data_IF_020233718993
#
_entry.id   IF_020233718993
#
_cell.length_a   1.000
_cell.length_b   1.000
_cell.length_c   1.000
_cell.angle_alpha   90.00
_cell.angle_beta   90.00
_cell.angle_gamma   90.00
#
_symmetry.space_group_name_H-M   'P 1'
#
loop_
_entity.id
_entity.type
_entity.pdbx_description
1 polymer ?
#
# COMPACT_ATOMS: atom_id res chain seq x y z
N UNK A 1 -21.63 46.63 -0.64
CA UNK A 1 -19.78 46.48 0.14
C UNK A 1 -19.55 45.06 0.66
N UNK A 2 -18.89 44.49 -0.04
CA UNK A 2 -17.75 43.51 -0.42
C UNK A 2 -17.11 42.87 1.04
N UNK A 3 -16.77 41.69 1.31
CA UNK A 3 -15.50 41.52 2.42
C UNK A 3 -14.24 42.42 1.70
N UNK A 4 -13.37 42.91 2.80
CA UNK A 4 -12.34 43.40 2.75
C UNK A 4 -11.27 42.79 1.91
N UNK A 5 -10.61 42.76 0.65
CA UNK A 5 -9.60 41.27 0.38
C UNK A 5 -8.04 41.81 1.32
N UNK A 6 -8.31 40.73 1.64
CA UNK A 6 -7.06 40.39 2.46
C UNK A 6 -5.89 40.66 1.91
N UNK A 7 -4.86 42.17 1.79
CA UNK A 7 -4.20 42.53 1.17
C UNK A 7 -2.51 41.75 1.15
N UNK A 8 -2.59 40.63 2.09
CA UNK A 8 -1.26 39.39 2.54
C UNK A 8 -1.86 38.75 0.78
N UNK A 9 -3.16 37.76 0.90
CA UNK A 9 -3.29 37.12 -0.11
C UNK A 9 -3.06 37.79 -1.25
N UNK A 10 -3.23 39.18 -1.94
CA UNK A 10 -3.09 40.04 -3.12
C UNK A 10 -1.72 39.86 -3.42
N UNK A 11 -0.89 40.04 -2.11
CA UNK A 11 1.02 40.05 -2.73
C UNK A 11 1.20 38.70 -2.81
N UNK A 12 0.86 37.94 -2.15
CA UNK A 12 1.42 36.49 -2.21
C UNK A 12 0.75 35.68 -3.71
N UNK A 13 -0.20 36.22 -4.35
CA UNK A 13 -0.54 35.71 -6.07
C UNK A 13 0.52 36.57 -7.05
N UNK A 14 0.58 37.82 -6.35
CA UNK A 14 1.73 38.50 -7.58
C UNK A 14 3.20 38.12 -7.49
N UNK A 15 3.02 37.96 -6.29
CA UNK A 15 4.55 37.09 -6.36
C UNK A 15 4.93 35.61 -7.03
N UNK A 16 4.10 34.88 -6.71
CA UNK A 16 3.33 33.63 -7.25
C UNK A 16 3.38 33.81 -8.99
N UNK A 17 2.93 34.80 -9.24
CA UNK A 17 2.18 35.11 -10.92
C UNK A 17 3.93 35.46 -11.19
N UNK A 18 4.75 36.21 -10.56
CA UNK A 18 5.99 36.99 -11.15
C UNK A 18 7.08 35.82 -11.54
N UNK A 19 6.74 34.67 -10.59
CA UNK A 19 7.54 33.74 -10.45
C UNK A 19 7.62 32.20 -11.54
N UNK A 20 6.34 32.31 -12.12
CA UNK A 20 5.63 31.19 -13.34
C UNK A 20 5.04 30.46 -12.67
N UNK A 21 4.46 30.87 -11.36
CA UNK A 21 3.56 29.81 -10.75
C UNK A 21 2.30 30.27 -11.59
N UNK A 22 1.41 29.11 -12.10
CA UNK A 22 0.12 28.84 -12.42
C UNK A 22 -1.09 28.80 -11.14
N UNK A 23 -1.52 30.40 -11.08
CA UNK A 23 -2.42 30.49 -9.63
C UNK A 23 -3.79 30.77 -9.88
N UNK A 24 -4.44 29.57 -8.72
CA UNK A 24 -5.93 29.58 -9.19
C UNK A 24 -6.30 29.95 -8.01
N UNK A 25 -7.64 31.13 -8.48
CA UNK A 25 -8.03 31.69 -7.61
C UNK A 25 -9.92 31.38 -6.97
N UNK A 26 -10.07 30.32 -6.35
CA UNK A 26 -11.57 30.21 -6.10
C UNK A 26 -12.39 31.41 -5.44
N UNK A 27 -13.22 31.59 -6.49
CA UNK A 27 -14.31 32.24 -5.91
C UNK A 27 -15.08 31.84 -4.37
N UNK A 28 -15.28 32.40 -3.27
CA UNK A 28 -16.27 32.02 -2.46
C UNK A 28 -17.68 31.95 -2.91
N UNK A 29 -18.18 31.46 -4.52
CA UNK A 29 -19.61 31.86 -4.63
C UNK A 29 -19.31 31.04 -5.85
N UNK A 30 -19.98 30.62 -5.91
CA UNK A 30 -20.42 29.62 -6.92
C UNK A 30 -19.94 27.89 -6.81
N UNK A 31 -21.20 27.54 -6.98
CA UNK A 31 -20.93 25.79 -6.93
C UNK A 31 -20.17 25.10 -5.96
N UNK A 32 -19.98 24.31 -5.16
CA UNK A 32 -18.81 23.77 -4.28
C UNK A 32 -18.33 22.69 -5.11
N UNK A 33 -17.84 22.11 -6.35
CA UNK A 33 -17.26 21.18 -6.87
C UNK A 33 -16.32 20.52 -6.17
N UNK A 34 -17.06 19.20 -5.94
CA UNK A 34 -15.54 17.77 -5.22
C UNK A 34 -14.01 17.92 -5.61
N UNK A 35 -13.72 17.91 -4.95
CA UNK A 35 -11.47 18.12 -5.66
C UNK A 35 -11.36 16.73 -4.79
N UNK A 36 -11.28 16.19 -5.46
CA UNK A 36 -9.91 14.92 -5.44
C UNK A 36 -8.52 15.12 -5.69
N UNK A 37 -7.23 14.45 -5.32
CA UNK A 37 -5.92 14.61 -5.08
C UNK A 37 -5.66 13.32 -5.60
N UNK A 38 -4.95 12.75 -6.86
CA UNK A 38 -4.77 11.58 -7.00
C UNK A 38 -3.31 11.85 -7.39
N UNK A 39 -2.26 11.06 -6.47
CA UNK A 39 -0.73 10.64 -6.50
C UNK A 39 -0.16 9.32 -7.41
N UNK A 40 1.01 9.92 -7.84
CA UNK A 40 1.18 9.00 -8.28
C UNK A 40 2.64 9.01 -8.66
N UNK A 41 3.70 7.89 -8.43
CA UNK A 41 5.19 8.07 -8.70
C UNK A 41 6.15 8.90 -8.90
N UNK A 42 5.19 9.57 -10.12
CA UNK A 42 5.56 10.76 -11.21
C UNK A 42 4.63 11.99 -11.18
N UNK A 43 3.64 12.10 -10.98
CA UNK A 43 3.28 13.47 -10.61
C UNK A 43 1.47 13.02 -9.62
N UNK A 44 0.54 13.94 -9.95
CA UNK A 44 -0.01 14.24 -9.40
C UNK A 44 -1.75 15.18 -10.02
N UNK A 45 -2.63 14.77 -10.15
CA UNK A 45 -3.73 15.35 -10.75
C UNK A 45 -4.82 15.80 -9.68
N UNK A 46 -5.33 16.98 -9.64
CA UNK A 46 -6.22 17.61 -9.07
C UNK A 46 -7.65 17.32 -10.08
N UNK A 47 -8.53 16.53 -9.80
CA UNK A 47 -10.06 16.07 -10.07
C UNK A 47 -10.80 17.58 -9.46
N UNK A 48 -11.37 18.11 -10.36
CA UNK A 48 -12.60 19.16 -9.75
C UNK A 48 -13.74 18.95 -10.78
N UNK A 49 -14.70 19.27 -10.29
CA UNK A 49 -16.17 18.98 -11.36
C UNK A 49 -16.12 19.60 -12.48
N UNK A 50 -15.11 20.45 -12.95
CA UNK A 50 -15.30 21.41 -14.22
C UNK A 50 -14.33 21.26 -14.50
N UNK A 51 -12.74 20.65 -14.30
CA UNK A 51 -11.48 20.31 -14.88
C UNK A 51 -11.06 19.44 -14.33
N UNK A 52 -9.64 18.49 -14.64
CA UNK A 52 -8.81 17.75 -14.42
C UNK A 52 -7.25 18.62 -15.02
N UNK A 53 -6.78 19.00 -13.48
CA UNK A 53 -5.16 19.48 -13.46
C UNK A 53 -3.86 19.07 -12.76
N UNK A 54 -3.17 18.69 -13.94
CA UNK A 54 -1.80 17.84 -13.42
C UNK A 54 -1.36 18.68 -12.81
N UNK A 55 -0.37 18.81 -11.42
CA UNK A 55 0.27 19.66 -11.21
C UNK A 55 2.01 18.54 -10.11
N UNK A 56 2.75 18.97 -10.49
CA UNK A 56 3.66 18.51 -9.02
C UNK A 56 3.85 19.23 -7.95
N UNK A 57 3.38 17.78 -6.58
CA UNK A 57 3.46 17.77 -5.73
C UNK A 57 4.77 18.72 -4.71
N UNK A 58 5.84 18.61 -5.26
CA UNK A 58 6.93 18.94 -4.72
C UNK A 58 7.53 19.96 -4.65
N UNK A 59 6.71 21.33 -5.08
CA UNK A 59 7.14 22.43 -5.30
C UNK A 59 6.62 23.16 -4.24
N UNK A 60 5.82 22.55 -3.64
CA UNK A 60 5.23 22.92 -2.38
C UNK A 60 6.42 23.66 -1.21
N UNK A 61 6.42 24.48 -0.50
CA UNK A 61 6.94 25.14 1.01
C UNK A 61 5.82 24.26 1.91
N UNK A 62 6.63 23.58 2.87
CA UNK A 62 6.04 22.62 4.12
C UNK A 62 5.33 23.94 4.91
N UNK A 63 5.45 24.67 4.86
CA UNK A 63 4.74 25.94 5.90
C UNK A 63 3.72 26.60 5.24
N UNK A 64 3.58 26.28 3.58
CA UNK A 64 2.38 26.90 2.20
C UNK A 64 1.17 25.07 2.83
N UNK A 65 1.55 23.90 2.62
CA UNK A 65 1.25 23.08 2.76
C UNK A 65 0.77 22.77 4.32
N UNK A 66 1.29 22.82 5.09
CA UNK A 66 0.42 22.85 6.42
C UNK A 66 -0.74 23.67 7.07
N UNK A 67 -0.70 25.26 6.38
CA UNK A 67 -1.30 25.54 6.51
C UNK A 67 -2.55 25.85 5.82
N UNK A 68 -2.56 25.29 4.08
CA UNK A 68 -2.96 24.52 3.78
C UNK A 68 -4.08 23.48 4.14
N UNK A 69 -3.66 22.21 4.67
CA UNK A 69 -4.42 21.11 5.46
C UNK A 69 -5.12 21.53 6.59
N UNK A 70 -4.68 22.29 7.48
CA UNK A 70 -5.04 23.06 8.38
C UNK A 70 -6.49 23.91 8.13
N UNK A 71 -6.66 24.73 6.71
CA UNK A 71 -7.49 25.51 6.61
C UNK A 71 -8.92 23.97 5.66
N UNK A 72 -8.28 22.89 4.81
CA UNK A 72 -9.26 22.44 4.42
C UNK A 72 -9.88 21.51 5.79
N UNK A 73 -8.77 21.21 6.86
CA UNK A 73 -9.51 20.68 8.07
C UNK A 73 -10.60 21.57 8.58
N UNK A 74 -10.65 22.71 8.83
CA UNK A 74 -11.98 23.61 9.10
C UNK A 74 -13.60 23.65 7.96
N UNK A 75 -13.24 22.82 6.93
CA UNK A 75 -14.44 22.93 5.93
C UNK A 75 -15.05 22.15 6.77
N UNK A 76 -16.53 22.13 6.81
CA UNK A 76 -17.62 21.30 7.00
C UNK A 76 -17.50 20.32 5.78
N UNK A 77 -17.71 19.40 5.56
CA UNK A 77 -17.89 18.14 4.30
C UNK A 77 -19.16 18.10 4.23
N UNK A 78 -19.90 19.29 3.33
CA UNK A 78 -20.74 19.36 2.75
C UNK A 78 -20.69 17.98 0.99
N UNK A 79 -21.66 16.42 1.52
CA UNK A 79 -21.21 15.52 -0.04
C UNK A 79 -22.20 16.17 -0.86
N UNK A 80 -21.69 16.32 -2.06
CA UNK A 80 -22.92 16.62 -2.95
C UNK A 80 -23.58 15.49 -3.02
N UNK A 81 -24.75 15.06 -3.93
CA UNK A 81 -25.60 14.01 -4.02
C UNK A 81 -25.45 13.84 -5.55
N UNK A 82 -24.52 12.18 -5.98
CA UNK A 82 -24.53 11.58 -7.16
C UNK A 82 -22.94 11.49 -7.12
N UNK A 83 -21.99 12.06 -6.83
CA UNK A 83 -20.99 11.43 -7.05
C UNK A 83 -20.55 9.98 -6.45
N UNK A 84 -19.80 9.34 -6.98
CA UNK A 84 -19.18 7.99 -6.11
C UNK A 84 -18.14 8.61 -4.81
N UNK A 85 -19.13 8.28 -3.91
CA UNK A 85 -17.97 8.79 -2.57
C UNK A 85 -17.12 8.08 -2.24
N UNK A 86 -16.05 7.92 -1.83
CA UNK A 86 -15.43 6.98 -1.06
C UNK A 86 -16.34 6.57 0.22
N UNK A 87 -16.54 5.47 0.99
CA UNK A 87 -17.64 5.18 1.16
C UNK A 87 -16.24 6.00 2.68
N UNK A 88 -17.18 5.98 3.68
CA UNK A 88 -16.94 6.48 4.80
C UNK A 88 -16.10 5.27 5.85
N UNK A 89 -16.66 4.33 5.93
CA UNK A 89 -16.21 2.61 6.15
C UNK A 89 -16.26 2.14 4.90
N UNK A 90 -15.30 0.93 5.27
CA UNK A 90 -15.16 -0.03 4.25
C UNK A 90 -15.14 -1.34 4.77
N UNK A 91 -15.61 -2.42 5.60
CA UNK A 91 -14.85 -3.83 6.38
C UNK A 91 -14.06 -4.83 5.60
N UNK A 92 -13.08 -4.94 5.65
CA UNK A 92 -12.21 -5.99 4.97
C UNK A 92 -13.03 -7.33 4.46
N UNK A 93 -13.79 -8.11 5.57
CA UNK A 93 -14.69 -8.79 5.10
C UNK A 93 -16.05 -9.04 4.17
N UNK A 94 -16.08 -7.31 3.79
CA UNK A 94 -17.26 -6.68 2.77
C UNK A 94 -16.52 -7.26 1.24
N UNK A 95 -14.95 -7.25 1.24
CA UNK A 95 -13.88 -7.40 0.56
C UNK A 95 -13.69 -8.60 0.23
N UNK A 96 -13.56 -9.29 0.81
CA UNK A 96 -12.90 -10.49 1.14
C UNK A 96 -13.36 -11.59 2.22
N UNK A 97 -14.73 -11.88 2.19
CA UNK A 97 -15.72 -12.19 2.81
C UNK A 97 -15.14 -13.55 3.35
N UNK A 98 -14.60 -13.76 4.74
CA UNK A 98 -14.03 -14.71 5.51
C UNK A 98 -14.77 -16.36 6.08
N UNK A 99 -16.02 -16.39 5.22
CA UNK A 99 -16.14 -17.84 4.98
C UNK A 99 -15.29 -18.78 4.70
N UNK A 100 -14.98 -20.37 5.44
CA UNK A 100 -14.10 -20.85 5.31
C UNK A 100 -13.94 -21.63 4.12
N UNK A 101 -15.15 -21.86 3.42
CA UNK A 101 -15.03 -21.76 1.96
C UNK A 101 -14.42 -21.30 0.72
N UNK A 102 -14.77 -20.00 1.19
CA UNK A 102 -13.99 -18.62 0.12
C UNK A 102 -12.53 -18.62 0.54
N UNK A 103 -12.14 -18.71 1.80
CA UNK A 103 -10.80 -18.71 2.02
C UNK A 103 -9.69 -20.16 1.09
N UNK A 104 -10.46 -21.13 1.30
CA UNK A 104 -10.04 -22.64 1.13
C UNK A 104 -10.01 -22.74 -0.62
N UNK A 105 -10.72 -21.92 -1.32
CA UNK A 105 -10.93 -21.31 -2.51
C UNK A 105 -10.20 -20.58 -3.04
N UNK A 106 -9.85 -19.38 -2.50
CA UNK A 106 -8.60 -18.43 -2.24
C UNK A 106 -7.39 -18.71 -2.06
N UNK A 107 -6.96 -19.66 -1.16
CA UNK A 107 -5.98 -20.37 -0.77
C UNK A 107 -5.21 -21.14 -2.14
N UNK A 108 -6.35 -21.86 -2.50
CA UNK A 108 -6.25 -23.12 -3.69
C UNK A 108 -5.77 -22.05 -5.28
N UNK A 109 -6.63 -20.86 -5.36
CA UNK A 109 -6.20 -20.33 -6.51
C UNK A 109 -4.86 -19.53 -6.08
N UNK A 110 -4.17 -18.93 -5.42
CA UNK A 110 -3.17 -18.26 -4.94
C UNK A 110 -1.66 -19.04 -5.09
N UNK A 111 -2.04 -20.40 -5.05
CA UNK A 111 -1.50 -21.40 -5.11
C UNK A 111 -0.66 -21.59 -6.27
N UNK A 112 -1.62 -21.26 -7.84
CA UNK A 112 -1.26 -21.07 -9.39
C UNK A 112 -1.11 -19.54 -9.54
N UNK A 113 -1.54 -18.37 -8.89
CA UNK A 113 -1.36 -17.24 -9.26
C UNK A 113 -0.52 -16.46 -8.21
N UNK A 114 0.68 -16.36 -9.05
CA UNK A 114 1.60 -15.59 -8.45
C UNK A 114 1.56 -14.75 -7.75
N UNK A 115 2.41 -13.80 -6.84
CA UNK A 115 2.03 -12.65 -6.60
C UNK A 115 1.76 -12.55 -4.79
N UNK A 116 1.86 -11.36 -4.02
CA UNK A 116 1.19 -11.78 -2.64
C UNK A 116 0.40 -9.99 -2.88
N UNK A 117 -0.40 -10.30 -3.37
CA UNK A 117 -1.93 -8.93 -3.14
C UNK A 117 -2.59 -8.69 -1.87
N UNK A 118 -2.90 -8.13 -0.78
CA UNK A 118 -3.75 -7.41 -0.44
C UNK A 118 -4.34 -6.34 -0.67
N UNK A 119 -5.57 -6.77 -0.37
CA UNK A 119 -6.76 -5.80 -0.64
C UNK A 119 -6.96 -4.72 0.81
N UNK A 120 -6.50 -3.59 0.43
CA UNK A 120 -6.30 -2.75 1.57
C UNK A 120 -7.80 -1.57 1.69
N UNK A 121 -8.90 -2.09 0.68
CA UNK A 121 -9.79 -0.83 1.15
C UNK A 121 -10.69 -0.35 -0.45
N UNK A 122 -11.80 0.60 0.09
CA UNK A 122 -12.51 0.68 -1.48
C UNK A 122 -12.02 1.98 -2.08
N UNK A 123 -12.17 2.32 -3.40
CA UNK A 123 -11.63 3.88 -3.99
C UNK A 123 -13.66 3.65 -4.53
N UNK A 124 -13.43 5.27 -5.05
CA UNK A 124 -14.62 5.45 -5.84
C UNK A 124 -14.69 4.56 -7.24
N UNK A 125 -13.81 3.86 -7.88
CA UNK A 125 -13.41 2.67 -8.65
C UNK A 125 -13.63 1.48 -8.72
N UNK A 126 -13.92 1.02 -7.76
CA UNK A 126 -13.73 -0.36 -6.90
C UNK A 126 -12.39 -0.40 -5.65
N UNK A 127 -12.47 -1.70 -5.44
CA UNK A 127 -11.35 -2.19 -4.61
C UNK A 127 -9.61 -1.70 -4.82
N UNK A 128 -8.95 -1.48 -3.70
CA UNK A 128 -7.75 -1.19 -3.97
C UNK A 128 -7.14 -1.69 -3.52
N UNK A 129 -5.92 -2.30 -4.10
CA UNK A 129 -5.18 -3.51 -3.77
C UNK A 129 -3.14 -2.98 -3.75
N UNK A 130 -2.49 -3.70 -3.25
CA UNK A 130 -1.08 -3.70 -3.40
C UNK A 130 -0.50 -5.08 -3.43
N UNK A 131 0.77 -5.47 -4.31
CA UNK A 131 0.90 -6.18 -4.24
C UNK A 131 2.61 -6.27 -4.61
N UNK A 132 2.96 -7.01 -3.02
CA UNK A 132 4.48 -6.98 -2.16
C UNK A 132 5.56 -7.23 -3.40
N UNK A 133 4.65 -8.57 -4.29
CA UNK A 133 5.66 -8.78 -5.58
C UNK A 133 5.89 -8.01 -6.70
N UNK A 134 4.55 -7.27 -7.26
CA UNK A 134 5.13 -6.42 -8.39
C UNK A 134 5.39 -5.31 -8.04
N UNK A 135 4.81 -4.61 -6.86
CA UNK A 135 4.85 -3.01 -6.05
C UNK A 135 6.40 -3.21 -5.48
N UNK A 136 7.21 -4.06 -5.28
CA UNK A 136 7.98 -4.49 -4.43
C UNK A 136 7.98 -4.87 -2.85
N UNK A 137 8.95 -5.40 -2.70
CA UNK A 137 9.35 -6.50 -1.57
C UNK A 137 9.04 -5.91 -0.66
N UNK A 138 8.99 -4.39 -0.59
CA UNK A 138 8.92 -3.47 1.14
C UNK A 138 7.96 -2.39 1.24
N UNK A 139 7.74 -2.30 2.08
CA UNK A 139 6.41 -1.63 2.29
C UNK A 139 6.53 -0.83 3.63
N UNK A 140 6.78 0.96 3.70
CA UNK A 140 6.92 2.05 4.60
C UNK A 140 5.50 2.44 4.55
N UNK A 141 5.20 2.55 6.03
CA UNK A 141 4.12 3.21 6.12
C UNK A 141 4.31 4.03 7.39
N UNK A 142 3.73 5.67 6.69
CA UNK A 142 3.83 6.85 8.05
C UNK A 142 2.59 7.57 8.01
N UNK A 143 3.06 7.84 9.01
CA UNK A 143 1.77 8.40 9.90
C UNK A 143 1.46 8.59 10.88
N UNK A 144 1.01 9.77 11.72
CA UNK A 144 0.76 10.74 12.69
C UNK A 144 0.19 9.61 13.88
N UNK A 145 0.49 9.44 15.24
CA UNK A 145 -0.61 8.58 16.31
C UNK A 145 -2.19 9.24 15.72
N UNK A 146 -2.73 8.25 15.76
CA UNK A 146 -4.39 8.05 15.52
C UNK A 146 -4.48 8.08 13.96
N UNK A 147 -3.65 8.50 13.17
CA UNK A 147 -3.94 8.60 11.52
C UNK A 147 -4.05 7.06 10.94
N UNK A 148 -4.28 5.64 11.51
CA UNK A 148 -4.79 4.89 11.25
C UNK A 148 -3.57 3.50 10.87
N UNK A 149 -2.39 3.98 10.89
CA UNK A 149 -1.28 3.03 10.96
C UNK A 149 -1.40 1.34 11.22
N UNK A 150 -1.57 1.79 12.28
CA UNK A 150 -2.15 0.15 13.03
C UNK A 150 -3.21 -0.46 12.01
N UNK A 151 -3.76 -0.28 12.02
CA UNK A 151 -5.47 -0.77 11.16
C UNK A 151 -4.94 -0.91 9.57
N UNK A 152 -4.45 -0.24 9.34
CA UNK A 152 -3.80 -0.60 7.74
C UNK A 152 -3.13 -1.80 7.47
N UNK A 153 -1.66 -1.66 8.96
CA UNK A 153 -0.69 -2.90 9.06
C UNK A 153 -1.96 -3.93 9.36
N UNK A 154 -2.88 -4.00 10.21
CA UNK A 154 -3.67 -5.40 10.16
C UNK A 154 -4.86 -5.59 8.87
N UNK A 155 -4.97 -4.53 7.95
CA UNK A 155 -5.60 -4.73 6.98
C UNK A 155 -5.18 -5.32 5.62
N UNK A 156 -3.88 -5.19 5.43
CA UNK A 156 -2.75 -5.46 5.03
C UNK A 156 -2.50 -7.42 5.39
N UNK A 157 -1.85 -7.33 6.83
CA UNK A 157 -2.16 -8.81 7.07
C UNK A 157 -3.31 -9.50 7.08
N UNK A 158 -4.35 -8.81 7.58
CA UNK A 158 -5.64 -10.29 7.41
C UNK A 158 -5.73 -10.15 5.67
N UNK A 159 -5.53 -9.25 4.92
CA UNK A 159 -6.03 -9.23 3.45
C UNK A 159 -4.89 -10.66 3.29
N UNK A 160 -3.61 -10.28 3.70
CA UNK A 160 -3.30 -11.79 2.95
C UNK A 160 -3.56 -12.85 3.71
N UNK A 161 -3.67 -12.74 4.84
CA UNK A 161 -3.82 -14.24 5.68
C UNK A 161 -5.61 -15.16 4.87
N UNK A 162 -6.59 -14.08 4.57
CA UNK A 162 -7.53 -14.31 3.73
C UNK A 162 -7.54 -15.28 1.92
N UNK A 163 -6.31 -14.58 1.86
CA UNK A 163 -5.99 -14.88 0.34
C UNK A 163 -4.99 -15.82 0.53
N UNK A 164 -3.94 -15.99 1.22
CA UNK A 164 -2.59 -17.08 1.20
C UNK A 164 -2.33 -18.18 2.59
N UNK A 165 -2.29 -19.40 2.02
CA UNK A 165 -2.49 -20.35 3.06
C UNK A 165 -0.56 -19.73 4.00
N UNK A 166 -0.76 -20.19 4.87
CA UNK A 166 0.81 -20.58 5.99
C UNK A 166 1.44 -21.37 5.23
N UNK A 167 1.59 -22.15 4.36
CA UNK A 167 2.45 -23.02 3.61
C UNK A 167 3.03 -21.71 2.43
N UNK A 168 2.55 -20.86 2.35
CA UNK A 168 2.45 -20.03 0.95
C UNK A 168 3.07 -18.74 1.90
N UNK A 169 3.22 -17.96 3.50
CA UNK A 169 3.06 -17.29 3.37
C UNK A 169 3.33 -16.83 5.14
N UNK A 170 4.27 -16.32 6.15
CA UNK A 170 4.77 -16.65 7.28
C UNK A 170 4.88 -15.41 7.95
N UNK A 171 4.18 -14.86 9.10
CA UNK A 171 4.35 -13.35 9.67
C UNK A 171 4.89 -13.68 10.76
N UNK A 172 6.34 -12.40 10.68
CA UNK A 172 6.83 -12.34 11.91
C UNK A 172 6.74 -10.83 12.38
N UNK A 173 5.74 -10.86 13.34
CA UNK A 173 5.68 -9.27 13.93
C UNK A 173 7.05 -8.88 14.79
N UNK A 174 6.81 -7.15 14.70
CA UNK A 174 7.89 -6.59 15.68
C UNK A 174 6.85 -5.11 15.92
N UNK A 175 7.28 -4.95 17.25
CA UNK A 175 6.57 -4.20 17.99
C UNK A 175 7.16 -3.09 18.85
N UNK A 176 7.66 -2.25 18.83
CA UNK A 176 8.63 -1.47 19.83
C UNK A 176 7.81 -0.66 20.78
N UNK A 177 6.47 -0.65 20.64
CA UNK A 177 5.57 -0.61 21.75
C UNK A 177 4.55 -1.27 22.82
N UNK A 178 4.93 -1.82 23.06
CA UNK A 178 4.10 -3.34 23.87
C UNK A 178 3.14 -3.97 23.09
N UNK A 179 3.47 -3.89 21.78
CA UNK A 179 2.46 -5.43 21.09
C UNK A 179 0.95 -4.78 20.81
N UNK A 180 0.65 -3.51 21.49
CA UNK A 180 -0.68 -3.24 21.01
C UNK A 180 -1.37 -2.95 20.06
N UNK A 181 -0.32 -2.69 18.42
CA UNK A 181 -0.47 -2.87 17.32
C UNK A 181 -0.77 -3.95 17.09
N UNK A 182 -0.40 -4.86 16.75
CA UNK A 182 0.10 -6.17 16.15
C UNK A 182 -0.41 -7.27 17.12
N UNK A 183 -0.72 -7.22 17.94
CA UNK A 183 -1.21 -7.91 19.14
C UNK A 183 -2.50 -9.11 18.37
N UNK A 184 -3.97 -8.49 17.96
CA UNK A 184 -4.28 -9.09 17.68
C UNK A 184 -4.46 -9.99 16.55
N UNK A 185 -3.46 -9.98 16.00
CA UNK A 185 -3.04 -10.80 14.33
C UNK A 185 -1.87 -12.12 15.33
N UNK A 186 -2.15 -12.28 16.48
CA UNK A 186 -1.22 -13.21 17.14
C UNK A 186 -1.73 -15.10 16.85
N UNK A 187 -3.14 -14.81 16.33
CA UNK A 187 -4.08 -16.03 16.72
C UNK A 187 -4.04 -16.49 14.90
N UNK A 188 -3.57 -15.90 14.23
CA UNK A 188 -3.25 -16.21 13.09
C UNK A 188 -2.27 -17.57 12.35
N UNK A 189 -2.44 -18.36 11.59
CA UNK A 189 -2.05 -19.65 10.93
C UNK A 189 -0.76 -18.95 10.63
N UNK A 190 -0.17 -18.50 10.10
CA UNK A 190 0.75 -17.84 9.21
C UNK A 190 1.74 -17.36 10.27
N UNK A 191 1.07 -16.82 11.72
CA UNK A 191 1.54 -16.18 12.51
C UNK A 191 2.91 -16.73 13.01
N UNK A 192 4.15 -16.94 13.16
CA UNK A 192 5.49 -17.49 13.67
C UNK A 192 5.95 -16.72 14.93
N UNK A 193 5.23 -15.69 15.03
CA UNK A 193 5.53 -14.93 16.51
C UNK A 193 5.51 -13.68 16.56
N UNK A 194 5.57 -12.83 17.63
CA UNK A 194 6.22 -11.58 17.66
C UNK A 194 7.40 -10.94 18.92
N UNK A 195 7.70 -9.97 18.46
CA UNK A 195 8.57 -9.41 19.72
C UNK A 195 8.15 -8.28 19.70
N UNK A 196 8.07 -7.80 21.15
CA UNK A 196 7.68 -6.48 21.49
C UNK A 196 9.14 -6.52 23.05
N UNK A 197 8.59 -4.75 23.09
CA UNK A 197 9.53 -4.33 23.86
C UNK A 197 11.04 -4.97 23.86
N UNK A 198 11.73 -4.75 22.80
CA UNK A 198 13.15 -5.47 22.10
C UNK A 198 14.00 -4.30 22.87
N UNK A 199 14.79 -4.99 23.74
CA UNK A 199 16.15 -4.02 24.07
C UNK A 199 16.76 -4.13 23.29
N UNK A 200 18.15 -3.48 22.93
CA UNK A 200 19.13 -3.48 22.39
C UNK A 200 19.70 -4.47 21.70
N UNK A 201 20.29 -5.26 22.64
CA UNK A 201 20.83 -6.69 22.63
C UNK A 201 19.53 -7.61 22.00
N UNK A 202 18.24 -8.02 22.48
CA UNK A 202 17.63 -8.70 21.73
C UNK A 202 17.34 -8.34 20.69
N UNK A 203 17.31 -7.06 19.96
CA UNK A 203 17.11 -6.56 18.38
C UNK A 203 18.46 -7.22 17.90
N UNK A 204 19.52 -6.87 18.32
CA UNK A 204 20.47 -7.37 17.74
C UNK A 204 20.39 -8.65 17.31
N UNK A 205 20.27 -9.71 18.78
CA UNK A 205 20.34 -11.28 18.35
C UNK A 205 19.05 -11.26 17.20
N UNK A 206 18.56 -10.66 17.18
CA UNK A 206 16.60 -10.93 16.22
C UNK A 206 17.15 -10.86 15.06
N UNK A 207 18.08 -9.72 14.64
CA UNK A 207 18.54 -9.51 13.43
C UNK A 207 19.60 -10.24 12.91
N UNK A 208 20.25 -10.80 14.03
CA UNK A 208 21.30 -12.27 13.54
C UNK A 208 20.92 -13.31 13.05
N UNK A 209 19.75 -13.62 13.87
CA UNK A 209 18.89 -14.82 13.84
C UNK A 209 18.40 -14.40 12.18
N UNK A 210 17.51 -13.76 12.28
CA UNK A 210 16.93 -12.90 10.34
C UNK A 210 18.07 -13.68 9.70
N UNK A 211 19.20 -12.56 9.59
CA UNK A 211 20.62 -13.48 8.23
C UNK A 211 20.50 -14.68 8.46
N UNK A 212 20.56 -15.30 9.55
CA UNK A 212 20.75 -16.64 9.04
C UNK A 212 20.11 -17.21 8.72
N UNK A 213 18.29 -17.24 8.87
CA UNK A 213 17.13 -17.45 8.07
C UNK A 213 17.41 -17.43 6.55
N UNK A 214 17.88 -16.14 6.54
CA UNK A 214 17.75 -15.85 5.05
C UNK A 214 19.23 -16.27 3.98
N UNK A 215 20.28 -16.42 4.99
CA UNK A 215 21.62 -17.52 4.57
C UNK A 215 21.16 -18.84 4.47
N UNK A 216 20.52 -19.59 4.75
CA UNK A 216 19.76 -20.66 5.19
C UNK A 216 18.91 -21.27 3.98
N UNK A 217 17.62 -19.97 3.52
CA UNK A 217 17.10 -20.31 2.43
C UNK A 217 17.78 -19.75 1.12
N UNK A 218 18.75 -19.08 1.03
CA UNK A 218 19.47 -18.43 -0.22
C UNK A 218 20.72 -20.32 -0.64
N UNK A 219 21.01 -20.65 0.71
CA UNK A 219 21.92 -21.90 0.46
C UNK A 219 20.63 -23.08 0.15
N UNK A 220 19.76 -22.85 0.32
CA UNK A 220 18.59 -24.20 -0.29
C UNK A 220 18.55 -23.79 -1.03
N UNK A 221 17.72 -22.80 -2.16
CA UNK A 221 17.63 -22.48 -3.33
C UNK A 221 18.66 -22.58 -4.49
N UNK A 222 19.70 -22.42 -3.94
CA UNK A 222 20.99 -22.74 -4.52
C UNK A 222 21.24 -24.05 -4.81
N UNK A 223 21.06 -25.09 -4.04
CA UNK A 223 20.93 -26.21 -4.20
C UNK A 223 20.05 -27.20 -4.50
N UNK A 224 18.83 -26.18 -4.66
CA UNK A 224 17.37 -26.50 -5.55
C UNK A 224 17.55 -26.34 -7.17
N UNK A 225 18.17 -25.15 -7.51
CA UNK A 225 18.86 -24.67 -8.77
C UNK A 225 19.83 -25.74 -9.60
N UNK A 226 20.48 -25.94 -7.91
CA UNK A 226 21.87 -26.92 -9.15
C UNK A 226 20.64 -28.51 -9.23
N UNK A 227 19.71 -28.70 -8.72
CA UNK A 227 19.47 -30.08 -9.02
C UNK A 227 18.31 -29.97 -9.99
N UNK A 228 17.98 -28.48 -9.89
CA UNK A 228 16.96 -28.12 -11.57
C UNK A 228 18.02 -28.05 -12.35
N UNK A 229 19.03 -27.57 -12.48
CA UNK A 229 20.14 -27.67 -13.87
C UNK A 229 20.93 -29.20 -14.14
N UNK A 230 20.67 -30.34 -12.73
CA UNK A 230 21.09 -31.51 -12.94
C UNK A 230 20.55 -32.29 -13.63
N UNK A 231 19.00 -32.38 -13.33
CA UNK A 231 17.97 -33.27 -13.98
C UNK A 231 17.47 -32.73 -15.44
N UNK A 232 17.74 -31.39 -16.28
CA UNK A 232 17.59 -30.97 -17.27
C UNK A 232 19.02 -31.24 -18.17
N UNK A 233 18.88 -32.54 -18.82
CA UNK A 233 20.34 -32.35 -19.89
C UNK A 233 20.54 -31.03 -20.71
N UNK A 234 21.63 -31.35 -21.49
CA UNK A 234 22.12 -30.57 -21.87
C UNK A 234 21.41 -29.63 -23.18
N UNK A 235 21.16 -28.63 -22.85
CA UNK A 235 20.18 -27.56 -23.52
C UNK A 235 20.16 -28.39 -25.21
N UNK A 236 19.30 -28.68 -25.48
CA UNK A 236 18.87 -29.32 -26.84
C UNK A 236 18.88 -27.91 -28.21
N UNK A 237 19.56 -27.51 -28.84
CA UNK A 237 19.58 -26.98 -30.04
C UNK A 237 18.47 -26.22 -30.38
N UNK A 238 18.38 -24.73 -30.67
CA UNK A 238 16.82 -24.50 -30.98
C UNK A 238 16.04 -25.15 -32.52
N UNK A 239 15.26 -25.68 -32.38
CA UNK A 239 14.12 -25.37 -33.46
C UNK A 239 12.84 -24.66 -33.41
N UNK A 240 12.65 -24.19 -34.68
CA UNK A 240 11.22 -23.05 -34.50
C UNK A 240 9.85 -23.92 -34.47
N UNK A 241 8.84 -22.67 -34.12
CA UNK A 241 7.51 -22.93 -34.67
C UNK A 241 6.90 -24.05 -34.25
N UNK A 242 6.31 -24.16 -33.28
CA UNK A 242 4.95 -25.31 -32.88
C UNK A 242 4.75 -25.62 -31.73
N UNK A 243 3.70 -25.34 -30.90
CA UNK A 243 2.60 -26.00 -29.88
C UNK A 243 3.53 -26.53 -28.13
N UNK A 244 2.47 -26.29 -27.74
CA UNK A 244 2.37 -26.77 -26.28
C UNK A 244 2.97 -26.91 -25.62
N UNK A 245 3.27 -26.25 -24.54
CA UNK A 245 4.48 -26.62 -23.23
C UNK A 245 3.63 -26.51 -21.74
N UNK A 246 3.54 -27.61 -21.06
CA UNK A 246 2.64 -27.27 -20.01
C UNK A 246 4.13 -26.99 -19.02
N UNK A 247 4.15 -25.71 -18.70
CA UNK A 247 4.75 -24.99 -17.55
C UNK A 247 5.25 -25.00 -16.30
N UNK A 248 6.07 -26.20 -15.87
CA UNK A 248 6.19 -26.42 -14.03
C UNK A 248 6.18 -25.11 -13.47
N UNK A 249 5.61 -24.83 -12.52
CA UNK A 249 5.16 -23.71 -11.37
C UNK A 249 5.67 -24.31 -10.03
N UNK A 250 6.49 -23.42 -9.88
CA UNK A 250 6.96 -23.33 -7.94
C UNK A 250 7.10 -21.84 -8.19
N UNK A 251 6.24 -21.87 -6.51
CA UNK A 251 6.40 -20.18 -6.00
C UNK A 251 7.28 -19.48 -5.55
N UNK A 252 7.70 -18.17 -5.63
CA UNK A 252 8.34 -17.48 -5.27
C UNK A 252 7.87 -16.64 -3.75
N UNK A 253 8.35 -16.87 -2.85
CA UNK A 253 7.77 -16.58 -1.59
C UNK A 253 8.35 -15.17 -1.43
N UNK A 254 7.45 -14.06 -1.25
CA UNK A 254 7.81 -12.79 -0.77
C UNK A 254 8.43 -12.78 0.91
N UNK A 255 9.09 -11.38 0.95
CA UNK A 255 9.27 -11.52 2.23
C UNK A 255 9.02 -10.02 2.43
N UNK A 256 7.80 -10.32 4.15
CA UNK A 256 7.00 -9.15 4.16
C UNK A 256 7.59 -8.61 5.80
N UNK A 257 8.53 -7.43 5.64
CA UNK A 257 8.92 -6.73 6.65
C UNK A 257 8.08 -5.85 7.10
N UNK A 258 7.42 -5.80 8.70
CA UNK A 258 6.80 -4.62 9.03
C UNK A 258 6.96 -4.43 10.23
#
# INVERSE_FOLDING_TARGET
MGPERDPTIGALRAAAIESGWRVFQRSAGGDESSCAVELWSNGAILRSCLSETEFDPDLVPHLVFDRYCRSLARLPGSAAEGAPLVPSCCQLAELLPPEPSSIADRWSASSVRGGLSAVIGQGTDGPRSLDLVSDGPHLLVAGTTGSGKSELLRTIVSAISLTHSPDRVNFLFVDFKGGSGLGPLLDLPQCVGMLTDLSEHELERTLSSLRAEVRMREATLSKAGSLICQHIGPKPAEPGRGESGRRSRFPILPVLYL
#
